data_IF_528053658816
#
_entry.id   IF_528053658816
#
_cell.length_a   1.000
_cell.length_b   1.000
_cell.length_c   1.000
_cell.angle_alpha   90.00
_cell.angle_beta   90.00
_cell.angle_gamma   90.00
#
_symmetry.space_group_name_H-M   'P 1'
#
loop_
_entity.id
_entity.type
_entity.pdbx_description
1 polymer ?
#
# COMPACT_ATOMS: atom_id res chain seq x y z
N UNK A 1 17.16 -6.72 14.22
CA UNK A 1 17.97 -6.18 15.04
C UNK A 1 17.46 -4.24 15.08
N UNK A 2 16.27 -3.53 13.94
CA UNK A 2 15.72 -2.70 14.09
C UNK A 2 14.55 -2.43 14.58
N UNK A 3 13.78 -3.81 14.16
CA UNK A 3 12.13 -3.75 14.24
C UNK A 3 12.05 -3.99 15.82
N UNK A 4 12.43 -5.50 16.15
CA UNK A 4 11.58 -6.42 17.07
C UNK A 4 11.94 -5.42 18.72
N UNK A 5 13.41 -4.77 18.75
CA UNK A 5 13.25 -4.05 19.58
C UNK A 5 12.76 -2.75 20.43
N UNK A 6 11.26 -1.78 19.22
CA UNK A 6 10.59 -1.55 19.17
C UNK A 6 9.32 -1.50 19.22
N UNK A 7 9.26 -2.73 18.82
CA UNK A 7 7.34 -3.37 18.41
C UNK A 7 6.68 -2.90 19.81
N UNK A 8 7.22 -3.53 20.80
CA UNK A 8 5.77 -2.90 21.73
C UNK A 8 5.69 -1.48 22.26
N UNK A 9 6.36 -0.47 21.97
CA UNK A 9 6.67 0.92 21.63
C UNK A 9 5.44 1.02 20.57
N UNK A 10 5.93 1.14 19.86
CA UNK A 10 4.97 0.96 17.84
C UNK A 10 3.56 0.83 18.59
N UNK A 11 3.65 -0.70 19.38
CA UNK A 11 1.72 -0.94 19.29
C UNK A 11 1.23 -0.32 20.68
N UNK A 12 1.84 0.63 21.43
CA UNK A 12 1.80 1.25 22.78
C UNK A 12 1.30 2.67 22.03
N UNK A 13 2.17 3.65 21.40
CA UNK A 13 2.15 4.38 20.79
C UNK A 13 1.10 4.57 20.14
N UNK A 14 0.80 3.53 18.75
CA UNK A 14 0.39 3.58 17.57
C UNK A 14 0.63 4.27 16.53
N UNK A 15 2.40 4.09 16.40
CA UNK A 15 2.78 5.03 15.14
C UNK A 15 3.92 4.39 14.40
N UNK A 16 3.46 4.78 13.20
CA UNK A 16 4.71 4.14 12.60
C UNK A 16 6.23 4.66 12.76
N UNK A 17 7.18 3.83 13.05
CA UNK A 17 8.85 4.39 13.29
C UNK A 17 8.85 4.62 11.68
N UNK A 18 9.30 6.36 11.06
CA UNK A 18 9.04 6.64 10.02
C UNK A 18 10.63 6.33 9.53
N UNK A 19 11.65 6.54 10.61
CA UNK A 19 13.23 6.50 10.42
C UNK A 19 13.58 4.82 9.47
N UNK A 20 12.59 4.15 10.03
CA UNK A 20 12.71 2.41 9.43
C UNK A 20 12.39 2.57 7.37
N UNK A 21 11.55 3.66 6.81
CA UNK A 21 11.46 3.62 5.39
C UNK A 21 12.82 3.92 5.17
N UNK A 22 13.61 4.91 4.78
CA UNK A 22 15.19 5.01 4.45
C UNK A 22 16.09 3.21 4.45
N UNK A 23 15.88 2.90 5.89
CA UNK A 23 16.52 1.68 6.32
C UNK A 23 15.88 0.52 5.40
N UNK A 24 14.80 0.71 5.16
CA UNK A 24 14.50 -1.06 4.31
C UNK A 24 14.66 -0.56 2.72
N UNK A 25 14.89 0.90 2.56
CA UNK A 25 15.11 1.43 0.74
C UNK A 25 16.50 0.76 0.95
N UNK A 26 17.61 1.77 1.77
CA UNK A 26 19.52 1.23 1.73
C UNK A 26 19.36 -0.47 1.73
N UNK A 27 18.39 -1.12 2.20
CA UNK A 27 18.37 -2.57 2.31
C UNK A 27 17.98 -3.76 1.22
N UNK A 28 17.35 -2.89 -0.25
CA UNK A 28 16.33 -3.18 -1.12
C UNK A 28 15.21 -3.86 -0.87
N UNK A 29 14.75 -3.74 0.24
CA UNK A 29 13.64 -3.97 0.27
C UNK A 29 12.51 -3.62 0.05
N UNK A 30 12.12 -2.19 -0.23
CA UNK A 30 10.98 -1.56 -0.69
C UNK A 30 10.74 -1.65 -1.83
N UNK A 31 12.09 -2.26 -2.90
CA UNK A 31 11.71 -2.45 -4.50
C UNK A 31 11.95 -3.86 -4.72
N UNK A 32 11.80 -4.58 -4.20
CA UNK A 32 12.00 -6.14 -4.07
C UNK A 32 11.46 -6.57 -5.71
N UNK A 33 10.37 -6.44 -5.88
CA UNK A 33 10.00 -6.42 -7.38
C UNK A 33 10.39 -5.80 -8.61
N UNK A 34 10.94 -4.73 -8.31
CA UNK A 34 11.90 -4.09 -9.03
C UNK A 34 12.40 -4.00 -9.82
N UNK A 35 12.39 -3.59 -11.52
CA UNK A 35 13.90 -4.12 -12.04
C UNK A 35 15.19 -2.98 -11.15
N UNK A 36 16.30 -3.70 -11.75
CA UNK A 36 17.44 -3.15 -11.39
C UNK A 36 17.53 -1.37 -12.22
N UNK A 37 16.70 -1.02 -13.02
CA UNK A 37 16.92 -0.05 -13.68
C UNK A 37 15.89 1.35 -12.86
N UNK A 38 14.86 0.89 -12.26
CA UNK A 38 14.51 1.91 -11.34
C UNK A 38 14.99 1.69 -9.75
N UNK A 39 16.18 1.24 -9.65
CA UNK A 39 16.73 1.19 -8.13
C UNK A 39 16.11 -0.06 -7.59
N UNK A 40 15.63 -0.83 -8.19
CA UNK A 40 14.70 -2.01 -7.49
C UNK A 40 16.01 -2.90 -7.08
N UNK A 41 15.61 -4.43 -6.77
CA UNK A 41 16.69 -5.50 -6.55
C UNK A 41 16.29 -6.53 -7.00
N UNK A 42 15.04 -6.61 -8.12
CA UNK A 42 15.05 -7.98 -9.23
C UNK A 42 14.54 -9.26 -8.25
N UNK A 43 14.44 -9.32 -6.95
CA UNK A 43 14.31 -10.57 -6.59
C UNK A 43 13.38 -11.50 -6.60
N UNK A 44 12.26 -11.01 -7.29
CA UNK A 44 10.69 -11.36 -7.53
C UNK A 44 10.00 -11.76 -6.19
N UNK A 45 8.76 -12.62 -6.34
CA UNK A 45 7.71 -12.54 -5.17
C UNK A 45 8.04 -13.81 -4.29
N UNK A 46 8.82 -14.55 -4.12
CA UNK A 46 8.80 -15.47 -2.91
C UNK A 46 10.52 -14.88 -2.36
N UNK A 47 11.16 -13.95 -2.61
CA UNK A 47 11.91 -13.21 -2.09
C UNK A 47 11.05 -12.08 -1.27
N UNK A 48 10.19 -11.76 -1.78
CA UNK A 48 9.08 -10.68 -1.08
C UNK A 48 8.17 -11.27 -0.30
N UNK A 49 8.00 -12.31 -0.55
CA UNK A 49 7.36 -13.57 0.62
C UNK A 49 8.22 -14.00 1.74
N UNK A 50 9.65 -13.89 2.00
CA UNK A 50 10.52 -14.31 2.84
C UNK A 50 10.81 -12.52 3.70
N UNK A 51 10.53 -11.64 3.19
CA UNK A 51 11.00 -10.35 3.50
C UNK A 51 9.77 -10.12 4.18
N UNK A 52 8.62 -10.17 3.75
CA UNK A 52 6.96 -9.73 4.53
C UNK A 52 6.97 -10.59 5.75
N UNK A 53 7.37 -12.42 5.80
CA UNK A 53 7.34 -12.90 6.57
C UNK A 53 8.42 -12.82 7.94
N UNK A 54 9.47 -12.71 7.70
CA UNK A 54 11.01 -12.06 8.73
C UNK A 54 10.45 -10.56 9.31
N UNK A 55 9.88 -9.86 8.52
CA UNK A 55 9.74 -8.43 9.24
C UNK A 55 8.50 -8.83 9.82
N UNK A 56 7.06 -9.67 9.85
CA UNK A 56 6.25 -9.88 10.46
C UNK A 56 6.40 -10.79 11.67
N UNK A 57 7.71 -11.56 11.78
CA UNK A 57 7.98 -12.40 12.96
C UNK A 57 8.83 -11.46 14.09
N UNK A 58 9.04 -10.14 13.41
CA UNK A 58 9.62 -8.90 14.59
C UNK A 58 8.45 -7.80 15.05
N UNK A 59 7.23 -7.64 13.79
CA UNK A 59 6.13 -6.74 14.16
C UNK A 59 5.46 -6.89 12.98
N UNK A 60 4.49 -7.61 13.71
CA UNK A 60 3.58 -7.15 12.74
C UNK A 60 2.61 -6.07 11.80
N UNK A 61 2.51 -4.93 12.18
CA UNK A 61 2.17 -3.73 11.84
C UNK A 61 3.15 -2.89 11.18
N UNK A 62 4.55 -3.13 11.60
CA UNK A 62 5.82 -3.05 10.57
C UNK A 62 5.35 -3.57 8.91
N UNK A 63 5.23 -4.84 9.12
CA UNK A 63 5.10 -5.44 8.00
C UNK A 63 3.87 -5.16 7.46
N UNK A 64 2.56 -5.22 8.04
CA UNK A 64 1.72 -4.46 7.13
C UNK A 64 1.77 -3.14 6.99
N UNK A 65 2.08 -2.16 6.81
CA UNK A 65 2.66 -0.87 6.25
C UNK A 65 3.81 -0.99 5.07
N UNK A 66 4.70 -1.60 5.61
CA UNK A 66 5.61 -2.77 4.32
C UNK A 66 4.72 -3.18 3.03
N UNK A 67 4.19 -4.27 3.98
CA UNK A 67 3.53 -4.76 1.87
C UNK A 67 2.66 -3.96 1.53
N UNK A 68 2.38 -3.54 2.30
CA UNK A 68 1.19 -1.76 1.50
C UNK A 68 1.97 -0.99 0.66
N UNK A 69 3.10 -0.65 1.51
CA UNK A 69 3.96 -0.01 0.12
C UNK A 69 4.73 -0.63 -0.20
N UNK A 70 5.59 -1.85 -0.51
CA UNK A 70 6.01 -2.49 -1.43
C UNK A 70 5.06 -3.61 -2.66
N UNK A 71 4.57 -4.06 -1.75
CA UNK A 71 3.34 -4.79 -3.04
C UNK A 71 2.58 -4.00 -3.23
N UNK A 72 1.71 -3.55 -2.52
CA UNK A 72 0.06 -2.71 -2.51
C UNK A 72 0.76 -1.52 -3.44
N UNK A 73 1.88 -0.84 -3.90
CA UNK A 73 1.48 0.36 -4.19
C UNK A 73 3.13 0.50 -5.43
N UNK A 74 3.78 0.00 -4.72
CA UNK A 74 5.13 -0.05 -5.98
C UNK A 74 5.18 -1.31 -6.85
N UNK A 75 4.97 -2.36 -6.24
CA UNK A 75 4.73 -3.44 -7.35
C UNK A 75 3.72 -3.05 -8.40
N UNK A 76 2.55 -2.16 -8.07
CA UNK A 76 1.37 -1.99 -9.28
C UNK A 76 1.99 -0.64 -10.18
N UNK A 77 2.33 -0.08 -9.64
CA UNK A 77 3.29 0.99 -10.58
C UNK A 77 4.38 0.49 -10.93
N UNK A 78 4.98 -0.65 -10.88
CA UNK A 78 5.79 -1.04 -11.54
C UNK A 78 5.60 -1.73 -12.35
N UNK A 79 4.42 -2.46 -12.33
CA UNK A 79 3.37 -3.70 -13.42
C UNK A 79 2.47 -2.80 -14.40
N UNK A 80 2.07 -1.74 -13.93
CA UNK A 80 0.72 -1.07 -14.54
C UNK A 80 1.23 0.24 -14.87
N UNK A 81 2.41 0.69 -14.85
CA UNK A 81 3.26 2.34 -14.85
C UNK A 81 3.58 2.34 -16.54
N UNK A 82 3.35 3.31 -16.72
CA UNK A 82 4.75 3.85 -18.45
C UNK A 82 5.43 4.00 -18.12
N UNK A 83 6.49 4.05 -18.91
CA UNK A 83 7.95 4.28 -18.31
C UNK A 83 8.31 5.56 -17.90
N UNK A 84 7.34 6.88 -18.33
CA UNK A 84 7.76 7.80 -17.81
C UNK A 84 7.23 8.12 -16.09
N UNK A 85 6.21 6.98 -15.74
CA UNK A 85 5.43 6.69 -14.36
C UNK A 85 6.58 6.36 -13.48
N UNK A 86 7.24 4.95 -13.94
CA UNK A 86 7.77 4.15 -13.39
C UNK A 86 9.39 5.17 -12.94
N UNK A 87 9.80 5.89 -14.59
CA UNK A 87 10.90 7.03 -13.87
C UNK A 87 10.50 8.06 -12.82
N UNK A 88 9.35 8.60 -12.93
CA UNK A 88 9.03 9.51 -12.20
C UNK A 88 8.92 9.02 -10.59
N UNK A 89 7.90 7.89 -10.37
CA UNK A 89 7.63 7.62 -9.06
C UNK A 89 8.40 6.24 -8.17
N UNK A 90 8.80 5.55 -9.02
CA UNK A 90 9.49 4.33 -8.51
C UNK A 90 11.01 4.45 -7.58
N UNK A 91 11.96 5.69 -8.16
CA UNK A 91 13.40 5.67 -7.38
C UNK A 91 12.62 6.21 -6.03
N UNK A 92 11.95 7.07 -5.71
CA UNK A 92 11.65 7.73 -4.35
C UNK A 92 11.04 6.86 -3.28
N UNK A 93 9.92 5.72 -4.35
CA UNK A 93 9.74 4.90 -3.06
C UNK A 93 10.37 3.92 -2.74
N UNK A 94 11.16 3.40 -3.99
CA UNK A 94 12.20 2.31 -3.62
C UNK A 94 13.13 2.82 -2.35
N UNK A 95 13.63 4.15 -2.64
CA UNK A 95 14.86 4.46 -1.33
C UNK A 95 14.35 4.76 0.15
N UNK A 96 12.86 5.02 -0.38
CA UNK A 96 11.86 5.02 1.16
C UNK A 96 11.87 6.15 1.87
N UNK A 97 12.20 7.40 0.40
CA UNK A 97 11.85 8.74 0.78
C UNK A 97 10.42 9.50 0.13
N UNK A 98 9.57 8.62 -0.25
CA UNK A 98 8.54 8.40 -0.70
C UNK A 98 7.57 7.24 -0.16
N UNK A 99 6.61 7.45 0.39
CA UNK A 99 5.52 6.18 1.37
C UNK A 99 4.59 6.02 0.10
N UNK A 100 4.30 4.74 0.17
CA UNK A 100 3.18 4.21 -0.53
C UNK A 100 1.85 3.73 -0.13
N UNK A 101 0.79 3.97 -0.97
CA UNK A 101 -0.76 3.18 -0.33
C UNK A 101 -1.28 2.92 -1.70
N UNK A 102 -2.33 2.32 -0.83
CA UNK A 102 -3.37 1.47 -2.55
C UNK A 102 -4.87 1.52 -1.62
N UNK A 103 -6.23 2.57 -2.60
CA UNK A 103 -7.15 2.44 -2.21
C UNK A 103 -8.09 2.31 -2.90
N UNK A 104 -8.81 1.34 -2.07
CA UNK A 104 -9.92 0.70 -2.66
C UNK A 104 -11.20 0.68 -2.31
N UNK A 105 -11.23 0.41 -1.19
CA UNK A 105 -11.63 0.06 -0.49
C UNK A 105 -13.18 1.70 0.40
N UNK A 106 -14.24 1.16 -0.04
CA UNK A 106 -14.91 1.92 0.57
C UNK A 106 -15.94 2.12 2.19
N UNK A 107 -16.76 2.97 2.71
CA UNK A 107 -17.67 2.55 3.64
C UNK A 107 -18.36 1.48 3.21
N UNK A 108 -19.15 1.64 2.12
CA UNK A 108 -19.96 0.92 1.67
C UNK A 108 -19.32 0.00 0.50
N UNK A 109 -17.94 0.08 0.41
CA UNK A 109 -17.78 -1.13 -0.30
C UNK A 109 -16.34 -2.00 -0.50
N UNK A 110 -16.37 -3.10 0.84
CA UNK A 110 -15.31 -3.74 0.95
C UNK A 110 -14.89 -4.95 0.54
N UNK A 111 -15.74 -5.65 0.53
CA UNK A 111 -15.64 -7.45 -0.42
C UNK A 111 -16.41 -7.35 -1.97
N UNK A 112 -17.07 -6.53 -1.92
CA UNK A 112 -17.73 -6.34 -3.39
C UNK A 112 -17.28 -4.66 -3.57
N UNK A 113 -15.56 -4.48 -3.90
CA UNK A 113 -14.80 -3.81 -4.59
C UNK A 113 -15.13 -3.12 -5.65
N UNK A 114 -15.92 -3.39 -6.09
CA UNK A 114 -16.20 -2.92 -7.63
C UNK A 114 -17.30 -2.01 -7.75
N UNK A 115 -18.27 -2.37 -6.56
CA UNK A 115 -19.56 -1.49 -6.37
C UNK A 115 -19.18 0.17 -5.73
N UNK A 116 -17.65 0.35 -5.86
CA UNK A 116 -17.02 1.41 -5.44
C UNK A 116 -17.98 3.06 -6.18
N UNK A 117 -18.06 4.00 -5.09
CA UNK A 117 -18.49 4.82 -5.66
C UNK A 117 -18.05 6.19 -5.92
N UNK A 118 -16.52 6.32 -5.50
CA UNK A 118 -15.69 7.44 -5.53
C UNK A 118 -15.81 7.93 -7.00
N UNK A 119 -15.69 9.00 -7.33
CA UNK A 119 -16.01 9.25 -8.72
C UNK A 119 -15.40 9.72 -9.74
N UNK A 120 -14.81 9.99 -10.60
CA UNK A 120 -13.44 10.35 -11.33
C UNK A 120 -14.34 11.37 -12.71
N UNK A 121 -14.47 13.00 -12.64
CA UNK A 121 -15.46 13.23 -14.09
C UNK A 121 -14.04 13.87 -14.47
N UNK A 122 -14.28 13.27 -16.21
CA UNK A 122 -12.97 14.09 -16.89
C UNK A 122 -13.23 15.73 -17.52
N UNK A 123 -12.63 16.46 -17.23
CA UNK A 123 -12.20 17.80 -17.55
C UNK A 123 -11.72 18.40 -18.64
N UNK A 124 -10.97 17.42 -19.31
CA UNK A 124 -10.53 18.00 -20.63
C UNK A 124 -8.61 17.50 -20.41
N UNK A 125 -8.35 18.09 -19.86
CA UNK A 125 -7.00 17.65 -19.15
C UNK A 125 -6.53 17.01 -17.90
N UNK A 126 -7.38 17.01 -17.39
CA UNK A 126 -7.59 16.07 -16.13
C UNK A 126 -9.05 15.70 -15.69
N UNK A 127 -8.88 14.71 -14.16
CA UNK A 127 -9.78 14.27 -13.77
C UNK A 127 -10.31 15.30 -12.56
N UNK A 128 -11.73 14.93 -12.02
CA UNK A 128 -11.67 15.57 -10.90
C UNK A 128 -12.49 14.35 -9.98
N UNK A 129 -11.17 13.88 -8.69
CA UNK A 129 -12.04 13.04 -7.88
C UNK A 129 -13.12 13.51 -7.16
N UNK A 130 -14.32 12.75 -6.85
CA UNK A 130 -15.07 13.11 -5.81
C UNK A 130 -15.47 12.26 -4.87
N UNK A 131 -15.42 12.22 -3.71
CA UNK A 131 -15.69 10.80 -2.47
C UNK A 131 -14.50 10.50 -1.54
N UNK A 132 -14.67 9.26 -0.90
CA UNK A 132 -13.90 9.12 0.13
C UNK A 132 -13.55 7.48 -0.07
N UNK A 133 -12.19 6.86 0.10
CA UNK A 133 -11.83 5.67 0.70
C UNK A 133 -11.87 5.65 2.37
N UNK A 134 -11.77 4.21 2.60
CA UNK A 134 -12.50 4.25 3.77
C UNK A 134 -10.72 2.63 4.00
N UNK A 135 -10.20 2.56 5.28
CA UNK A 135 -9.10 1.74 5.59
C UNK A 135 -7.96 1.73 5.02
N UNK A 136 -7.78 2.93 4.73
CA UNK A 136 -6.34 3.15 3.93
C UNK A 136 -4.88 2.49 4.48
N UNK A 137 -4.47 1.55 4.42
CA UNK A 137 -3.31 1.47 5.07
C UNK A 137 -2.01 2.42 4.40
N UNK A 138 -1.57 3.37 5.40
CA UNK A 138 -0.26 4.09 5.39
C UNK A 138 -0.92 5.54 4.57
N UNK A 139 -2.68 5.45 4.60
CA UNK A 139 -2.99 7.13 4.28
C UNK A 139 -2.44 7.79 4.91
N UNK A 140 -2.64 8.22 5.89
CA UNK A 140 -1.78 9.27 6.75
C UNK A 140 -0.58 9.97 6.43
N UNK A 141 0.38 9.20 6.08
CA UNK A 141 1.74 9.27 5.72
C UNK A 141 2.06 9.16 4.48
N UNK A 142 1.25 8.50 3.19
CA UNK A 142 1.58 8.07 2.02
C UNK A 142 1.52 9.58 1.25
N UNK A 143 2.65 9.69 0.45
CA UNK A 143 3.31 10.38 -0.51
C UNK A 143 2.44 10.53 -2.36
N UNK A 144 2.53 8.96 -2.38
CA UNK A 144 1.67 8.64 -3.45
C UNK A 144 0.84 7.51 -3.19
N UNK A 145 -0.65 7.31 -4.09
CA UNK A 145 -1.60 6.42 -3.70
C UNK A 145 -1.91 6.19 -4.89
N UNK A 146 -2.14 4.38 -5.00
CA UNK A 146 -2.71 3.66 -6.19
C UNK A 146 -4.15 4.05 -5.33
N UNK A 147 -5.38 4.84 -6.49
CA UNK A 147 -6.34 5.10 -6.50
C UNK A 147 -7.83 4.56 -7.64
N UNK A 148 -8.80 3.87 -6.95
CA UNK A 148 -9.44 3.52 -7.71
C UNK A 148 -10.93 3.99 -8.04
N UNK A 149 -11.15 4.87 -9.04
CA UNK A 149 -12.29 5.22 -9.20
C UNK A 149 -13.20 5.17 -10.48
N UNK A 150 -14.65 5.44 -10.74
CA UNK A 150 -15.42 5.34 -11.01
C UNK A 150 -15.27 6.58 -12.22
N UNK A 151 -14.80 6.01 -13.68
CA UNK A 151 -14.91 7.08 -14.50
C UNK A 151 -16.18 6.95 -15.65
N UNK A 152 -16.59 5.99 -15.41
CA UNK A 152 -18.16 5.69 -16.00
C UNK A 152 -19.24 4.66 -15.20
N UNK A 153 -20.27 5.54 -14.58
CA UNK A 153 -21.38 5.29 -13.49
C UNK A 153 -22.05 4.13 -13.88
N UNK A 154 -22.56 4.20 -15.10
CA UNK A 154 -23.29 3.11 -16.18
C UNK A 154 -22.92 1.72 -16.64
N UNK A 155 -21.67 1.65 -16.54
CA UNK A 155 -20.80 0.64 -16.86
C UNK A 155 -20.31 -0.60 -16.31
N UNK A 156 -20.72 0.07 -14.70
CA UNK A 156 -20.38 -1.25 -14.02
C UNK A 156 -18.94 -1.33 -13.57
N UNK A 157 -18.33 -2.73 -13.42
CA UNK A 157 -16.91 -2.43 -13.44
C UNK A 157 -16.26 -2.22 -14.54
N UNK A 158 -17.02 -2.19 -15.79
CA UNK A 158 -16.02 -1.64 -17.05
C UNK A 158 -15.72 -0.24 -16.90
N UNK A 159 -16.41 0.85 -15.60
CA UNK A 159 -16.19 2.03 -15.72
C UNK A 159 -15.31 3.01 -14.84
N UNK A 160 -14.30 1.64 -13.93
CA UNK A 160 -13.74 1.99 -13.17
C UNK A 160 -12.17 2.06 -13.67
N UNK A 161 -11.66 3.02 -12.97
CA UNK A 161 -10.27 3.41 -13.70
C UNK A 161 -8.93 3.73 -12.63
N UNK A 162 -7.56 3.00 -12.54
CA UNK A 162 -6.64 3.26 -11.87
C UNK A 162 -5.94 4.60 -12.20
N UNK A 163 -5.53 5.52 -10.89
CA UNK A 163 -4.41 6.48 -10.96
C UNK A 163 -3.56 6.67 -9.91
N UNK A 164 -2.64 7.14 -10.28
CA UNK A 164 -1.42 7.77 -9.12
C UNK A 164 -2.18 9.12 -8.89
N UNK A 165 -2.51 9.56 -7.57
CA UNK A 165 -2.25 10.38 -6.81
C UNK A 165 -1.49 10.61 -5.75
N UNK A 166 -0.86 12.04 -6.20
CA UNK A 166 0.09 12.63 -5.12
C UNK A 166 -0.59 13.66 -4.06
N UNK A 167 0.02 13.44 -2.90
CA UNK A 167 -0.24 13.63 -1.74
C UNK A 167 -0.48 15.48 -1.67
N UNK A 168 0.13 16.05 -2.55
CA UNK A 168 0.33 17.73 -3.31
C UNK A 168 -0.57 17.74 -3.81
N UNK A 169 -1.47 17.13 -4.61
CA UNK A 169 -2.90 17.73 -5.64
C UNK A 169 -4.12 17.83 -5.06
N UNK A 170 -4.56 18.90 -5.24
CA UNK A 170 -5.26 20.19 -5.05
C UNK A 170 -6.66 19.34 -4.56
N UNK A 171 -7.26 19.06 -3.53
CA UNK A 171 -8.58 18.37 -3.36
C UNK A 171 -8.60 17.47 -2.61
N UNK A 172 -6.99 16.62 -2.42
CA UNK A 172 -6.61 16.01 -1.79
C UNK A 172 -6.39 15.91 -0.47
N UNK A 173 -7.00 14.79 0.67
CA UNK A 173 -6.59 15.06 2.01
C UNK A 173 -6.66 13.86 2.57
N UNK A 174 -6.19 13.52 3.97
CA UNK A 174 -6.80 11.99 4.12
C UNK A 174 -7.26 12.64 6.46
N UNK A 175 -8.29 11.82 6.42
CA UNK A 175 -8.83 12.30 7.72
C UNK A 175 -8.68 11.42 9.11
N UNK A 176 -8.77 11.54 10.07
CA UNK A 176 -8.12 11.03 11.26
C UNK A 176 -7.56 9.27 11.06
N UNK A 177 -6.50 9.67 11.68
CA UNK A 177 -6.05 8.28 11.94
C UNK A 177 -6.59 7.26 13.17
N UNK A 178 -6.97 5.88 12.14
CA UNK A 178 -7.87 5.17 13.24
C UNK A 178 -7.66 4.36 14.27
N UNK A 179 -7.71 4.75 15.24
CA UNK A 179 -8.12 3.62 16.59
C UNK A 179 -8.14 1.95 16.04
N UNK A 180 -7.52 1.22 16.26
CA UNK A 180 -7.36 -0.11 16.19
C UNK A 180 -7.08 -1.44 17.25
N UNK A 181 -7.86 -2.06 17.18
CA UNK A 181 -7.38 -3.40 17.90
C UNK A 181 -5.76 -3.94 17.91
N UNK A 182 -5.76 -4.21 16.94
CA UNK A 182 -4.14 -4.58 16.75
C UNK A 182 -3.45 -3.93 15.25
N UNK A 183 -2.57 -4.39 15.27
CA UNK A 183 -1.81 -3.88 13.65
C UNK A 183 -1.06 -2.67 14.07
N UNK A 184 -1.67 -1.70 15.81
CA UNK A 184 -1.07 -0.33 16.06
C UNK A 184 -0.07 0.01 15.37
N UNK A 185 0.46 1.19 14.93
CA UNK A 185 1.67 1.30 14.31
C UNK A 185 1.13 1.10 12.84
N UNK A 186 0.54 0.46 12.21
CA UNK A 186 -0.11 0.58 11.13
C UNK A 186 -0.53 1.62 11.12
N UNK A 187 -0.01 2.91 10.65
CA UNK A 187 -0.79 4.06 10.19
C UNK A 187 -2.54 3.67 9.25
N UNK A 188 -3.60 3.75 9.49
CA UNK A 188 -4.71 3.73 8.57
C UNK A 188 -5.80 5.12 8.63
N UNK A 189 -6.72 5.31 7.41
CA UNK A 189 -7.28 6.70 7.58
C UNK A 189 -8.09 6.31 6.31
N UNK A 190 -9.27 6.94 6.47
CA UNK A 190 -9.87 7.52 5.47
C UNK A 190 -9.08 8.64 4.45
N UNK A 191 -9.18 8.44 3.25
CA UNK A 191 -9.06 9.64 1.98
C UNK A 191 -9.56 10.39 1.85
N UNK A 192 -9.86 11.76 1.54
CA UNK A 192 -11.31 12.59 1.12
C UNK A 192 -10.50 13.32 -0.27
N UNK A 193 -11.18 12.64 -1.07
CA UNK A 193 -11.38 13.93 -2.38
C UNK A 193 -12.44 14.82 -2.52
N UNK A 194 -12.29 15.90 -2.48
CA UNK A 194 -13.11 16.55 -2.63
C UNK A 194 -12.59 18.03 -3.96
N UNK A 195 -12.95 17.55 -4.95
CA UNK A 195 -12.87 18.01 -6.52
C UNK A 195 -10.97 17.72 -6.26
N UNK A 196 -10.56 16.63 -6.74
CA UNK A 196 -9.11 16.47 -5.88
C UNK A 196 -8.66 16.51 -7.78
N UNK A 197 -7.44 17.04 -8.31
CA UNK A 197 -7.59 17.25 -9.65
C UNK A 197 -6.35 16.56 -9.59
N UNK A 198 -6.70 15.41 -10.70
CA UNK A 198 -5.61 14.26 -10.89
C UNK A 198 -5.69 14.63 -12.71
N UNK A 199 -4.25 14.77 -12.91
CA UNK A 199 -3.95 14.86 -14.14
C UNK A 199 -4.19 13.51 -15.40
N UNK A 200 -4.45 13.42 -16.39
CA UNK A 200 -4.22 12.81 -17.24
C UNK A 200 -3.60 11.49 -17.59
N UNK A 201 -2.64 12.07 -17.24
CA UNK A 201 -1.10 11.23 -17.60
C UNK A 201 -0.85 10.38 -15.89
N UNK A 202 -1.76 10.62 -15.03
CA UNK A 202 -1.92 9.89 -13.83
C UNK A 202 -2.47 8.42 -14.15
N UNK A 203 -3.27 8.50 -14.92
CA UNK A 203 -3.79 7.25 -14.84
C UNK A 203 -2.61 5.74 -15.25
N UNK A 204 -3.16 5.00 -14.36
CA UNK A 204 -2.31 3.61 -14.50
C UNK A 204 -3.09 2.72 -15.17
N UNK A 205 -2.04 2.02 -15.93
CA UNK A 205 -2.84 1.17 -16.94
C UNK A 205 -3.48 1.74 -18.05
N UNK A 206 -4.95 2.04 -18.29
CA UNK A 206 -5.85 2.24 -19.20
C UNK A 206 -6.88 3.34 -19.05
N UNK A 207 -7.64 3.87 -19.48
CA UNK A 207 -8.96 4.38 -18.87
C UNK A 207 -10.12 3.47 -18.89
N UNK A 208 -11.08 3.23 -18.16
CA UNK A 208 -11.42 1.71 -17.71
C UNK A 208 -11.20 0.79 -17.25
N UNK A 209 -9.99 0.44 -17.28
CA UNK A 209 -9.47 -0.99 -17.79
C UNK A 209 -8.65 -0.94 -15.95
N UNK A 210 -9.31 -0.19 -14.79
CA UNK A 210 -9.09 -0.34 -13.76
C UNK A 210 -9.11 -1.75 -12.97
N UNK A 211 -10.24 -2.55 -13.55
CA UNK A 211 -10.80 -4.00 -12.81
C UNK A 211 -9.14 -4.83 -13.40
N UNK A 212 -8.65 -4.43 -14.69
CA UNK A 212 -7.60 -5.13 -15.65
C UNK A 212 -6.30 -4.69 -14.56
N UNK A 213 -6.18 -3.81 -13.85
CA UNK A 213 -5.03 -3.19 -12.82
C UNK A 213 -5.43 -4.23 -11.83
N UNK A 214 -6.16 -4.03 -11.31
CA UNK A 214 -6.81 -4.68 -10.17
C UNK A 214 -6.13 -6.13 -9.97
N UNK A 215 -7.02 -7.03 -11.19
CA UNK A 215 -7.15 -8.86 -11.06
C UNK A 215 -5.69 -8.84 -11.43
N UNK A 216 -5.08 -8.07 -12.54
CA UNK A 216 -3.50 -8.34 -12.38
C UNK A 216 -2.67 -8.35 -11.44
N UNK A 217 -3.07 -8.13 -10.44
CA UNK A 217 -2.03 -8.13 -9.20
C UNK A 217 -2.40 -8.50 -7.84
N UNK A 218 -3.68 -8.85 -7.98
CA UNK A 218 -4.56 -9.07 -6.61
C UNK A 218 -4.14 -10.84 -6.35
N UNK A 219 -3.68 -11.32 -6.99
CA UNK A 219 -3.28 -13.06 -6.55
C UNK A 219 -1.79 -12.94 -6.11
N UNK A 220 -1.08 -12.01 -6.78
CA UNK A 220 0.49 -11.65 -6.11
C UNK A 220 0.29 -11.21 -4.66
N UNK A 221 -0.79 -10.00 -4.37
CA UNK A 221 -0.69 -9.22 -3.45
C UNK A 221 -1.18 -10.09 -2.16
N UNK A 222 -2.42 -11.30 -2.87
CA UNK A 222 -2.69 -11.88 -1.27
C UNK A 222 -1.46 -13.18 -1.07
N UNK A 223 -0.44 -13.30 -2.10
CA UNK A 223 0.88 -14.60 -1.65
C UNK A 223 1.42 -14.17 -0.98
N UNK A 224 1.84 -12.51 -0.70
CA UNK A 224 2.96 -11.95 -0.32
C UNK A 224 2.24 -11.69 1.07
N UNK A 225 1.12 -11.09 1.34
CA UNK A 225 0.43 -10.78 2.50
C UNK A 225 0.00 -12.08 3.21
N UNK A 226 0.25 -13.59 2.41
CA UNK A 226 0.08 -14.62 3.25
C UNK A 226 1.04 -14.86 4.09
N UNK A 227 2.41 -14.63 3.70
CA UNK A 227 3.70 -14.12 4.53
C UNK A 227 3.56 -13.54 5.87
N UNK A 228 2.39 -12.75 6.37
CA UNK A 228 2.75 -11.81 7.84
C UNK A 228 1.92 -12.64 8.44
N UNK A 229 0.90 -13.59 8.56
CA UNK A 229 0.59 -13.87 9.68
C UNK A 229 1.30 -16.06 9.48
N UNK A 230 2.02 -16.10 8.62
CA UNK A 230 3.10 -16.95 9.03
C UNK A 230 4.23 -16.78 10.17
N UNK A 231 5.40 -15.36 9.70
CA UNK A 231 5.74 -14.31 10.40
C UNK A 231 5.42 -13.96 11.91
N UNK A 232 3.70 -14.47 12.00
CA UNK A 232 3.34 -13.97 13.51
C UNK A 232 3.41 -15.53 14.12
N UNK A 233 3.20 -16.16 13.22
CA UNK A 233 2.76 -17.78 14.44
C UNK A 233 4.31 -18.49 14.59
N UNK A 234 5.47 -18.06 13.49
CA UNK A 234 6.50 -18.59 13.89
C UNK A 234 6.85 -17.29 15.17
N UNK A 235 6.68 -16.24 15.34
CA UNK A 235 7.12 -15.42 16.62
C UNK A 235 6.33 -16.05 17.92
N UNK A 236 5.32 -16.45 17.94
CA UNK A 236 4.28 -17.11 18.76
C UNK A 236 5.69 -18.36 19.25
N UNK A 237 6.08 -19.31 18.40
CA UNK A 237 6.38 -20.45 18.76
C UNK A 237 7.61 -20.10 18.94
N UNK A 238 8.55 -19.35 18.82
CA UNK A 238 9.78 -18.84 19.07
C UNK A 238 9.39 -18.56 20.66
N UNK A 239 8.58 -17.75 21.20
CA UNK A 239 8.51 -17.60 22.70
C UNK A 239 7.86 -18.60 23.47
N UNK A 240 7.20 -19.72 23.26
CA UNK A 240 6.48 -20.73 23.73
C UNK A 240 7.02 -21.59 23.85
N UNK A 241 7.50 -22.14 23.06
CA UNK A 241 8.51 -23.16 23.03
C UNK A 241 9.40 -23.00 24.04
N UNK A 242 10.54 -22.24 24.08
CA UNK A 242 11.84 -22.41 25.15
C UNK A 242 10.69 -22.09 26.57
N UNK A 243 9.68 -21.40 26.70
CA UNK A 243 9.17 -20.87 28.07
C UNK A 243 8.62 -22.27 28.07
N UNK A 244 7.75 -23.32 27.46
CA UNK A 244 7.46 -24.06 28.56
C UNK A 244 8.17 -25.08 28.79
N UNK A 245 9.80 -24.97 28.04
CA UNK A 245 10.62 -25.95 29.17
C UNK A 245 11.23 -25.06 30.29
N UNK A 246 11.41 -23.96 30.18
CA UNK A 246 11.86 -23.18 31.41
C UNK A 246 10.86 -23.54 32.23
N UNK A 247 9.83 -23.07 32.09
CA UNK A 247 8.84 -23.06 33.22
C UNK A 247 8.01 -24.27 34.32
N UNK A 248 8.75 -24.24 35.42
CA UNK A 248 8.13 -25.19 36.32
C UNK A 248 7.27 -25.22 36.84
#
# INVERSE_FOLDING_TARGET
>A
EHIAPIAADIDHYNQFPSHLWPLLGEMGLLGVTVSEEYCGAEMGYLAHVVAMEEISRASASVALSYGAHSNLCVNQIFRNGTPTQREKYLPKLVDGSHIGALAMSEVNSGSDVVSMQLKAEDKGDHFLLNGTKMWITNGPDADVVVVYAKTDADAGSRGITAFIVERSFTGFSDAQKLDKLGMRGSNTSELVFNNCKVPKENILGALNCGVEVLMSGLDYERVVLAAGPLGIMQACMDIVVPYVHERK
#
